data_IF_954243732369
#
_entry.id   IF_954243732369
#
_cell.length_a   1.000
_cell.length_b   1.000
_cell.length_c   1.000
_cell.angle_alpha   90.00
_cell.angle_beta   90.00
_cell.angle_gamma   90.00
#
_symmetry.space_group_name_H-M   'P 1'
#
loop_
_entity.id
_entity.type
_entity.pdbx_description
1 polymer ?
#
# COMPACT_ATOMS: atom_id res chain seq x y z
N UNK A 1 37.72 18.68 -5.20
CA UNK A 1 38.98 18.37 -5.79
C UNK A 1 39.78 16.91 -5.59
N UNK A 2 39.49 16.04 -6.82
CA UNK A 2 40.86 15.43 -6.98
C UNK A 2 40.28 14.41 -8.14
N UNK A 3 41.10 15.14 -9.51
CA UNK A 3 40.68 13.89 -10.33
C UNK A 3 41.99 12.82 -10.96
N UNK A 4 41.51 11.74 -11.04
CA UNK A 4 42.87 11.23 -11.52
C UNK A 4 42.17 10.52 -12.45
N UNK A 5 43.24 10.76 -14.38
CA UNK A 5 43.08 10.45 -15.06
C UNK A 5 43.88 9.37 -15.74
N UNK A 6 43.25 8.31 -16.16
CA UNK A 6 44.32 7.34 -16.97
C UNK A 6 44.18 7.28 -18.04
N UNK A 7 45.36 7.94 -18.72
CA UNK A 7 45.69 7.73 -20.59
C UNK A 7 46.68 6.86 -20.45
N UNK A 8 46.00 5.77 -21.17
CA UNK A 8 46.57 5.12 -22.11
C UNK A 8 46.92 5.27 -23.86
N UNK A 9 48.61 5.52 -23.79
CA UNK A 9 48.69 5.62 -25.17
C UNK A 9 49.30 4.59 -25.36
N UNK A 10 48.74 4.00 -26.44
CA UNK A 10 49.19 2.59 -27.59
C UNK A 10 50.31 4.11 -28.93
N UNK A 11 50.98 3.25 -28.89
CA UNK A 11 52.54 3.58 -30.09
C UNK A 11 52.71 2.10 -30.75
N UNK A 12 52.14 2.15 -31.60
CA UNK A 12 52.66 0.72 -32.43
C UNK A 12 53.79 1.23 -33.50
N UNK A 13 55.08 -0.11 -33.36
CA UNK A 13 55.60 0.19 -34.23
C UNK A 13 55.51 0.16 -35.81
N UNK A 14 56.04 0.63 -36.83
CA UNK A 14 56.65 -0.31 -38.19
C UNK A 14 56.74 -1.04 -38.56
N UNK A 15 56.03 -2.18 -39.59
CA UNK A 15 56.30 -3.03 -40.29
C UNK A 15 57.43 -2.81 -41.56
N UNK A 16 58.14 -3.92 -41.31
CA UNK A 16 59.46 -3.89 -42.10
C UNK A 16 59.07 -5.73 -42.78
N UNK A 17 58.60 -5.22 -44.13
CA UNK A 17 58.90 -6.61 -45.14
C UNK A 17 59.95 -7.05 -45.22
N UNK A 18 60.62 -8.23 -45.58
CA UNK A 18 61.16 -8.94 -45.86
C UNK A 18 60.94 -10.37 -46.52
N UNK A 19 60.96 -10.92 -47.63
CA UNK A 19 60.13 -11.88 -47.98
C UNK A 19 61.27 -13.38 -47.82
N UNK A 20 60.36 -14.72 -47.75
CA UNK A 20 60.88 -15.62 -48.40
C UNK A 20 61.06 -16.55 -47.86
N UNK A 21 60.53 -17.89 -47.12
CA UNK A 21 61.10 -19.36 -48.12
C UNK A 21 59.92 -20.20 -46.83
N UNK A 22 59.45 -21.58 -47.96
CA UNK A 22 59.06 -22.59 -47.45
C UNK A 22 59.32 -23.44 -46.11
N UNK A 23 58.39 -23.67 -45.54
CA UNK A 23 58.44 -25.15 -44.74
C UNK A 23 57.56 -25.54 -44.37
N UNK A 24 57.15 -26.50 -44.58
CA UNK A 24 56.42 -27.52 -43.50
C UNK A 24 56.30 -27.54 -42.28
N UNK A 25 55.10 -27.54 -41.81
CA UNK A 25 54.90 -27.99 -39.94
C UNK A 25 53.43 -27.61 -39.29
N UNK A 26 53.09 -28.98 -38.92
CA UNK A 26 51.66 -29.01 -37.56
C UNK A 26 51.44 -27.76 -37.31
N UNK A 27 50.06 -27.56 -37.28
CA UNK A 27 49.44 -27.01 -36.69
C UNK A 27 49.18 -27.49 -34.91
N UNK A 28 49.92 -26.55 -34.82
CA UNK A 28 49.52 -26.97 -33.02
C UNK A 28 49.10 -25.55 -32.42
N UNK A 29 47.64 -25.74 -32.10
CA UNK A 29 47.19 -24.86 -31.43
C UNK A 29 47.65 -24.14 -29.91
N UNK A 30 48.17 -23.16 -30.46
CA UNK A 30 48.97 -22.29 -29.27
C UNK A 30 47.48 -20.89 -28.68
N UNK A 31 46.67 -21.32 -27.99
CA UNK A 31 46.11 -20.51 -27.46
C UNK A 31 47.07 -19.84 -26.55
N UNK A 32 46.52 -18.39 -27.35
CA UNK A 32 47.73 -17.30 -26.76
C UNK A 32 47.17 -16.60 -25.40
N UNK A 33 48.00 -16.85 -24.14
CA UNK A 33 48.21 -16.20 -23.60
C UNK A 33 46.99 -15.06 -22.83
N UNK A 34 47.27 -14.20 -24.03
CA UNK A 34 46.78 -12.91 -23.91
C UNK A 34 45.09 -13.26 -23.66
N UNK A 35 44.50 -14.16 -24.55
CA UNK A 35 43.33 -14.56 -24.64
C UNK A 35 42.18 -15.27 -22.77
N UNK A 36 43.78 -15.82 -22.25
CA UNK A 36 43.34 -16.00 -20.55
C UNK A 36 42.85 -15.08 -20.30
N UNK A 37 44.06 -14.34 -20.37
CA UNK A 37 44.64 -12.17 -19.35
C UNK A 37 42.79 -11.96 -19.87
N UNK A 38 42.51 -12.03 -20.62
CA UNK A 38 40.78 -10.94 -20.82
C UNK A 38 39.93 -12.04 -20.55
N UNK A 39 40.28 -13.34 -20.49
CA UNK A 39 38.70 -13.99 -20.12
C UNK A 39 39.38 -13.87 -18.24
N UNK A 40 40.20 -14.01 -17.33
CA UNK A 40 40.33 -13.93 -16.10
C UNK A 40 39.73 -12.34 -15.59
N UNK A 41 40.26 -11.15 -16.83
CA UNK A 41 39.65 -10.02 -16.15
C UNK A 41 38.30 -9.56 -16.41
N UNK A 42 37.57 -10.34 -16.85
CA UNK A 42 35.66 -10.72 -17.51
C UNK A 42 35.16 -11.44 -16.23
N UNK A 43 36.08 -11.91 -15.91
CA UNK A 43 35.29 -12.35 -13.94
C UNK A 43 34.68 -10.92 -13.41
N UNK A 44 32.97 -10.63 -14.04
CA UNK A 44 32.34 -10.31 -13.15
C UNK A 44 32.76 -9.65 -11.92
N UNK A 45 33.10 -8.48 -11.78
CA UNK A 45 32.42 -7.28 -11.27
C UNK A 45 31.04 -7.08 -12.02
N UNK A 46 30.36 -8.47 -11.41
CA UNK A 46 28.60 -8.17 -11.67
C UNK A 46 28.88 -7.49 -10.32
N UNK A 47 28.22 -6.31 -10.12
CA UNK A 47 27.31 -5.80 -9.35
C UNK A 47 27.11 -6.62 -8.50
N UNK A 48 27.07 -7.10 -7.15
CA UNK A 48 26.15 -7.74 -6.55
C UNK A 48 25.68 -6.73 -5.80
N UNK A 49 24.01 -6.43 -7.21
CA UNK A 49 22.96 -5.99 -6.52
C UNK A 49 22.52 -7.07 -4.94
N UNK A 50 22.40 -6.64 -4.07
CA UNK A 50 22.28 -6.43 -2.91
C UNK A 50 21.37 -7.24 -2.97
N UNK A 51 20.75 -8.25 -2.18
CA UNK A 51 19.65 -9.03 -2.31
C UNK A 51 19.12 -7.93 -1.66
N UNK A 52 17.75 -7.31 -1.85
CA UNK A 52 17.30 -6.25 -0.84
C UNK A 52 16.84 -6.97 0.73
N UNK A 53 17.59 -6.66 1.78
CA UNK A 53 17.21 -7.56 3.01
C UNK A 53 16.01 -7.10 3.48
N UNK A 54 15.07 -7.78 3.52
CA UNK A 54 13.79 -7.23 4.65
C UNK A 54 14.29 -6.57 5.62
N UNK A 55 13.79 -5.59 5.99
CA UNK A 55 14.06 -4.50 7.09
C UNK A 55 12.89 -4.59 7.98
N UNK A 56 12.92 -5.62 9.19
CA UNK A 56 11.65 -5.56 10.03
C UNK A 56 12.16 -4.21 10.76
N UNK A 57 11.09 -3.63 11.29
CA UNK A 57 10.88 -2.31 12.05
C UNK A 57 9.97 -2.61 13.22
N UNK A 58 9.89 -1.93 14.43
CA UNK A 58 9.08 -1.60 15.06
C UNK A 58 8.01 -0.86 15.09
N UNK A 59 6.56 -1.63 15.42
CA UNK A 59 5.19 -0.53 14.86
C UNK A 59 5.38 1.10 15.90
N UNK A 60 5.02 1.72 15.09
CA UNK A 60 4.83 3.01 15.70
C UNK A 60 3.53 3.39 15.97
N UNK A 61 3.46 3.33 17.15
CA UNK A 61 2.53 4.26 18.26
C UNK A 61 2.03 5.36 18.16
N UNK A 62 0.75 5.07 16.71
CA UNK A 62 0.29 6.42 15.97
C UNK A 62 -1.16 6.65 16.94
N UNK A 63 -1.39 7.46 18.20
CA UNK A 63 -1.80 8.20 18.78
C UNK A 63 -3.14 9.26 18.23
N UNK A 64 -4.26 9.15 17.88
CA UNK A 64 -4.54 10.82 17.44
C UNK A 64 -4.82 11.77 18.45
N UNK A 65 -4.47 12.69 18.58
CA UNK A 65 -4.68 13.54 19.72
C UNK A 65 -6.11 13.88 20.13
N UNK A 66 -6.66 14.13 21.03
CA UNK A 66 -8.17 13.96 21.58
C UNK A 66 -8.71 15.54 20.84
N UNK A 67 -7.70 16.53 20.33
CA UNK A 67 -8.70 17.52 19.65
C UNK A 67 -8.59 16.78 18.11
N UNK A 68 -8.08 15.70 17.41
CA UNK A 68 -8.36 15.60 16.34
C UNK A 68 -9.50 14.42 16.21
N UNK A 69 -9.81 13.65 16.90
CA UNK A 69 -10.82 12.66 17.49
C UNK A 69 -12.21 13.51 17.85
N UNK A 70 -11.78 14.57 18.52
CA UNK A 70 -13.01 15.62 18.60
C UNK A 70 -13.64 16.34 17.44
N UNK A 71 -12.57 16.62 16.84
CA UNK A 71 -13.09 17.36 15.42
C UNK A 71 -13.68 16.41 13.81
N UNK A 72 -13.72 14.77 13.98
CA UNK A 72 -14.42 14.13 13.67
C UNK A 72 -15.90 13.99 14.21
N UNK A 73 -15.82 13.61 15.59
CA UNK A 73 -17.24 13.87 15.80
C UNK A 73 -18.20 14.59 15.51
N UNK A 74 -17.44 15.81 15.86
CA UNK A 74 -18.26 17.35 15.66
C UNK A 74 -17.92 17.31 13.78
N UNK A 75 -17.78 16.78 12.91
CA UNK A 75 -17.90 16.81 11.48
C UNK A 75 -18.84 15.60 11.43
N UNK A 76 -18.86 14.54 12.03
CA UNK A 76 -19.99 13.51 12.05
C UNK A 76 -21.40 14.13 12.61
N UNK A 77 -21.68 14.44 13.52
CA UNK A 77 -22.66 15.45 14.34
C UNK A 77 -22.94 16.54 12.69
N UNK A 78 -22.68 17.29 12.57
CA UNK A 78 -23.11 18.30 11.43
C UNK A 78 -23.23 18.03 10.03
N UNK A 79 -22.54 16.50 9.93
CA UNK A 79 -23.05 15.33 8.73
C UNK A 79 -24.40 14.65 8.88
N UNK A 80 -24.82 14.71 9.88
CA UNK A 80 -25.80 14.06 10.62
C UNK A 80 -27.02 14.99 10.55
N UNK A 81 -26.50 16.37 10.99
CA UNK A 81 -27.95 17.41 10.96
C UNK A 81 -28.24 18.11 9.78
N UNK A 82 -26.97 17.89 8.75
CA UNK A 82 -27.33 18.75 7.64
C UNK A 82 -27.85 17.71 5.97
N UNK A 83 -28.08 15.98 7.05
CA UNK A 83 -28.71 15.23 5.97
C UNK A 83 -30.54 15.19 6.14
N UNK A 84 -30.70 14.53 4.98
CA UNK A 84 -31.92 14.67 4.67
C UNK A 84 -32.88 13.40 5.13
N UNK A 85 -32.44 13.31 6.18
CA UNK A 85 -32.91 11.87 7.14
C UNK A 85 -34.22 11.93 8.57
N UNK A 86 -35.52 11.60 8.58
CA UNK A 86 -35.80 12.00 9.43
C UNK A 86 -35.67 12.58 10.75
N UNK A 87 -36.52 13.40 10.91
CA UNK A 87 -36.40 14.75 12.18
C UNK A 87 -35.67 13.75 13.65
N UNK A 88 -36.90 12.59 13.91
CA UNK A 88 -36.44 11.68 15.20
C UNK A 88 -35.29 10.89 15.13
N UNK A 89 -35.35 10.10 13.93
CA UNK A 89 -34.38 9.49 13.71
C UNK A 89 -33.31 10.42 13.81
N UNK A 90 -32.53 11.70 13.41
CA UNK A 90 -31.41 12.78 13.43
C UNK A 90 -31.38 12.83 15.02
N UNK A 91 -32.16 13.34 15.46
CA UNK A 91 -32.17 13.96 17.18
C UNK A 91 -31.69 12.59 17.66
N UNK A 92 -32.30 10.96 17.64
CA UNK A 92 -31.67 9.98 18.77
C UNK A 92 -30.22 9.70 18.02
N UNK A 93 -30.20 10.36 16.62
CA UNK A 93 -28.49 10.16 16.23
C UNK A 93 -27.32 10.78 16.90
N UNK A 94 -27.73 12.24 16.74
CA UNK A 94 -27.27 12.82 17.80
C UNK A 94 -26.83 13.02 19.18
N UNK A 95 -27.77 12.92 19.67
CA UNK A 95 -28.26 12.23 21.06
C UNK A 95 -26.91 11.15 21.33
N UNK A 96 -26.60 10.39 20.59
CA UNK A 96 -26.24 8.99 20.13
C UNK A 96 -24.62 9.50 20.14
N UNK A 97 -23.91 9.88 19.01
CA UNK A 97 -23.11 10.77 18.76
C UNK A 97 -22.42 11.44 19.87
N UNK A 98 -22.99 11.84 20.49
CA UNK A 98 -22.91 13.06 21.48
C UNK A 98 -22.10 12.26 22.82
N UNK A 99 -23.06 10.94 22.97
CA UNK A 99 -22.98 9.79 24.19
C UNK A 99 -21.46 9.31 23.95
N UNK A 100 -21.27 8.63 22.29
CA UNK A 100 -20.07 8.44 21.77
C UNK A 100 -18.97 9.44 22.35
N UNK A 101 -18.98 10.39 21.89
CA UNK A 101 -17.95 11.48 21.71
C UNK A 101 -17.86 11.68 23.42
N UNK A 102 -18.75 12.11 24.25
CA UNK A 102 -18.15 12.05 25.95
C UNK A 102 -17.78 10.92 26.33
N UNK A 103 -17.33 9.93 25.44
CA UNK A 103 -16.96 8.72 26.21
C UNK A 103 -17.88 7.77 27.17
N UNK A 104 -19.32 7.92 27.58
CA UNK A 104 -20.19 7.48 28.12
C UNK A 104 -20.87 6.31 28.16
N UNK A 105 -20.16 5.59 26.99
CA UNK A 105 -20.74 4.17 26.34
C UNK A 105 -19.76 2.87 26.61
N UNK A 106 -20.18 1.95 26.22
CA UNK A 106 -19.17 0.68 26.07
C UNK A 106 -18.36 1.16 24.67
N UNK A 107 -17.34 -0.20 24.80
CA UNK A 107 -16.91 0.08 22.68
C UNK A 107 -18.18 -0.87 22.03
N UNK A 108 -18.62 -1.78 22.80
CA UNK A 108 -19.94 -2.29 21.49
C UNK A 108 -20.54 -1.64 21.49
N UNK A 109 -21.23 -0.57 22.09
CA UNK A 109 -22.30 0.43 22.12
C UNK A 109 -21.66 1.07 20.98
N UNK A 110 -20.76 2.21 21.26
CA UNK A 110 -19.75 3.09 20.52
C UNK A 110 -19.61 2.91 18.88
N UNK A 111 -19.31 1.23 18.68
CA UNK A 111 -19.21 0.29 17.54
C UNK A 111 -20.30 0.37 16.75
N UNK A 112 -21.74 -0.32 17.69
CA UNK A 112 -23.07 -0.42 17.47
C UNK A 112 -23.25 1.23 16.70
N UNK A 113 -23.49 1.98 17.41
CA UNK A 113 -23.45 3.50 16.49
C UNK A 113 -22.74 4.14 15.81
N UNK A 114 -21.74 4.04 15.80
CA UNK A 114 -20.62 4.47 14.93
C UNK A 114 -21.05 3.60 13.35
N UNK A 115 -21.26 2.25 13.14
CA UNK A 115 -21.65 1.55 12.09
C UNK A 115 -23.10 2.16 11.71
N UNK A 116 -23.74 2.34 12.83
CA UNK A 116 -24.96 2.95 12.50
C UNK A 116 -24.99 4.19 11.57
N UNK A 117 -24.36 5.15 11.95
CA UNK A 117 -24.33 6.52 11.60
C UNK A 117 -23.51 6.31 10.12
N UNK A 118 -22.73 5.16 10.30
CA UNK A 118 -22.06 5.08 8.79
C UNK A 118 -22.99 4.54 7.36
N UNK A 119 -23.33 3.77 7.47
CA UNK A 119 -24.73 3.64 7.17
C UNK A 119 -25.38 4.62 6.65
N UNK A 120 -25.61 5.64 7.50
CA UNK A 120 -26.46 5.98 7.31
C UNK A 120 -26.39 7.73 6.05
N UNK A 121 -25.00 7.51 6.84
CA UNK A 121 -24.18 9.04 5.72
C UNK A 121 -24.39 8.10 4.53
N UNK A 122 -23.85 7.18 4.45
CA UNK A 122 -22.92 7.07 3.17
C UNK A 122 -24.71 6.60 2.31
N UNK A 123 -25.88 6.16 2.66
CA UNK A 123 -27.05 6.39 1.75
C UNK A 123 -27.33 7.99 1.16
N UNK A 124 -27.45 8.90 2.03
CA UNK A 124 -27.13 10.26 1.90
C UNK A 124 -26.19 11.12 0.27
N UNK A 125 -24.95 10.72 0.87
CA UNK A 125 -24.41 10.63 -0.47
C UNK A 125 -24.78 10.29 -1.80
N UNK A 126 -24.64 11.28 -2.81
CA UNK A 126 -25.11 10.82 -4.12
C UNK A 126 -24.72 9.57 -4.34
N UNK A 127 -24.98 8.22 -4.86
CA UNK A 127 -24.51 7.78 -6.17
C UNK A 127 -23.46 7.16 -5.64
N UNK A 128 -23.93 6.10 -5.07
CA UNK A 128 -22.67 4.71 -4.81
C UNK A 128 -21.44 4.82 -4.55
N UNK A 129 -21.13 5.96 -3.61
CA UNK A 129 -19.23 6.06 -3.15
C UNK A 129 -19.32 4.92 -2.61
N UNK A 130 -18.89 3.62 -2.59
CA UNK A 130 -17.43 2.87 -2.65
C UNK A 130 -16.51 3.83 -2.70
N UNK A 131 -16.14 4.33 -1.60
CA UNK A 131 -14.58 5.06 -1.58
C UNK A 131 -14.13 3.85 -1.81
N UNK A 132 -13.65 4.10 -3.10
CA UNK A 132 -12.48 2.80 -3.37
C UNK A 132 -10.91 3.18 -3.32
N UNK A 133 -10.06 3.05 -2.53
CA UNK A 133 -9.04 3.22 -2.95
C UNK A 133 -8.01 2.22 -3.91
N UNK A 134 -8.89 2.91 -4.76
CA UNK A 134 -8.86 2.37 -6.68
C UNK A 134 -8.65 1.29 -6.62
N UNK A 135 -9.28 0.23 -7.32
CA UNK A 135 -9.10 -1.24 -7.65
C UNK A 135 -10.21 -2.08 -8.98
N UNK A 136 -9.66 -3.10 -9.29
CA UNK A 136 -9.96 -3.63 -10.65
C UNK A 136 -10.17 -4.69 -9.61
N UNK A 137 -11.37 -5.46 -10.14
CA UNK A 137 -12.24 -6.74 -10.28
C UNK A 137 -11.10 -7.58 -11.30
N UNK A 138 -10.68 -8.88 -10.74
CA UNK A 138 -9.74 -9.67 -11.84
C UNK A 138 -8.96 -8.94 -12.03
N UNK A 139 -8.09 -8.11 -11.17
CA UNK A 139 -6.60 -7.49 -11.12
C UNK A 139 -6.39 -6.03 -11.98
N UNK A 140 -5.06 -5.38 -11.82
CA UNK A 140 -4.66 -4.53 -12.41
C UNK A 140 -4.10 -3.67 -11.91
N UNK A 141 -3.39 -2.32 -12.46
CA UNK A 141 -2.57 -1.94 -12.48
C UNK A 141 -3.58 -0.43 -11.65
N UNK A 142 -3.44 -0.75 -10.04
CA UNK A 142 -4.49 -0.10 -8.99
C UNK A 142 -4.09 -0.28 -7.25
N UNK A 143 -4.10 0.66 -7.22
CA UNK A 143 -3.62 0.47 -5.24
C UNK A 143 -3.71 -0.63 -4.67
N UNK A 144 -5.10 -1.24 -4.63
CA UNK A 144 -5.40 -2.41 -3.88
C UNK A 144 -4.88 -3.80 -4.63
N UNK A 145 -5.02 -3.84 -6.22
CA UNK A 145 -4.43 -4.62 -6.09
C UNK A 145 -3.05 -4.78 -6.22
N UNK A 146 -2.49 -3.61 -6.70
CA UNK A 146 -0.76 -3.58 -6.91
C UNK A 146 -0.30 -3.82 -5.30
N UNK A 147 -0.75 -3.09 -4.01
CA UNK A 147 -0.28 -3.12 -3.27
C UNK A 147 -0.47 -4.25 -2.37
N UNK A 148 -1.52 -4.84 -2.49
CA UNK A 148 -1.41 -6.40 -1.67
C UNK A 148 -0.48 -7.83 -2.94
N UNK A 149 -0.27 -7.56 -4.08
CA UNK A 149 0.83 -8.24 -4.89
C UNK A 149 1.93 -7.79 -4.44
N UNK A 150 2.61 -6.71 -4.16
CA UNK A 150 3.37 -5.99 -4.13
C UNK A 150 4.07 -6.96 -2.21
N UNK A 151 3.28 -6.64 -1.57
CA UNK A 151 3.62 -7.10 -0.52
C UNK A 151 3.73 -8.77 -0.74
N UNK A 152 2.92 -9.58 -1.18
CA UNK A 152 3.19 -10.78 -1.59
C UNK A 152 4.64 -11.05 -2.05
N UNK A 153 4.85 -10.50 -3.17
CA UNK A 153 6.33 -10.56 -3.74
C UNK A 153 7.22 -10.02 -3.30
N UNK A 154 7.26 -9.17 -2.54
CA UNK A 154 7.90 -8.99 -1.31
C UNK A 154 8.56 -9.82 -0.04
N UNK A 155 7.68 -10.36 0.57
CA UNK A 155 7.65 -11.50 1.68
C UNK A 155 7.58 -12.88 0.87
N UNK A 156 7.85 -13.01 -0.68
CA UNK A 156 8.63 -14.38 -0.89
C UNK A 156 7.32 -15.60 -1.46
N UNK A 157 6.59 -15.19 -1.67
CA UNK A 157 5.19 -15.47 -1.91
C UNK A 157 5.32 -16.10 -3.19
N UNK A 158 4.77 -17.18 -3.61
CA UNK A 158 4.64 -17.54 -5.20
C UNK A 158 4.22 -16.84 -6.31
N UNK A 159 4.41 -17.06 -7.57
CA UNK A 159 4.17 -16.10 -8.50
C UNK A 159 2.73 -16.37 -8.46
N UNK A 160 2.35 -17.82 -8.23
CA UNK A 160 0.80 -18.18 -8.26
C UNK A 160 -0.30 -17.47 -7.12
N UNK A 161 0.47 -17.28 -5.63
CA UNK A 161 -0.38 -16.75 -4.83
C UNK A 161 -0.49 -15.39 -4.65
N UNK A 162 0.91 -14.69 -5.43
CA UNK A 162 1.08 -13.15 -6.13
C UNK A 162 -0.16 -12.70 -6.91
N UNK A 163 -0.61 -13.54 -7.80
CA UNK A 163 -1.71 -13.02 -8.80
C UNK A 163 -3.38 -13.54 -8.34
N UNK A 164 -3.17 -14.44 -7.11
CA UNK A 164 -4.45 -14.37 -6.39
C UNK A 164 -4.17 -12.87 -5.33
N UNK A 165 -3.71 -12.76 -5.18
CA UNK A 165 -3.47 -11.32 -4.58
C UNK A 165 -3.88 -9.93 -5.03
N UNK A 166 -3.31 -10.16 -6.45
CA UNK A 166 -3.88 -9.09 -7.33
C UNK A 166 -5.36 -9.28 -7.61
N UNK A 167 -6.05 -10.23 -8.38
CA UNK A 167 -7.32 -10.69 -8.78
C UNK A 167 -8.05 -10.12 -7.52
N UNK A 168 -7.88 -10.50 -6.43
CA UNK A 168 -9.03 -10.73 -5.37
C UNK A 168 -9.58 -9.34 -5.10
N UNK A 169 -8.21 -8.50 -4.45
CA UNK A 169 -7.98 -7.73 -3.30
C UNK A 169 -8.60 -6.05 -3.89
N UNK A 170 -9.63 -6.10 -4.82
CA UNK A 170 -10.74 -4.97 -5.10
C UNK A 170 -11.97 -5.92 -4.73
N UNK A 171 -12.81 -7.10 -4.58
CA UNK A 171 -13.21 -7.48 -4.30
C UNK A 171 -14.39 -6.59 -3.07
N UNK A 172 -13.78 -6.47 -2.33
CA UNK A 172 -14.39 -6.11 -1.12
C UNK A 172 -15.06 -4.56 -1.58
N UNK A 173 -14.95 -4.60 -2.17
CA UNK A 173 -15.19 -2.47 -3.02
C UNK A 173 -16.80 -3.25 -3.30
N UNK A 174 -17.12 -4.64 -3.65
CA UNK A 174 -18.04 -4.78 -4.70
C UNK A 174 -19.00 -5.35 -3.90
N UNK A 175 -18.69 -6.14 -2.74
CA UNK A 175 -19.70 -7.23 -2.00
C UNK A 175 -21.13 -6.44 -1.74
N UNK A 176 -21.74 -6.05 -2.42
CA UNK A 176 -23.07 -5.05 -2.06
C UNK A 176 -23.64 -4.19 -1.08
N UNK A 177 -23.01 -4.40 0.21
CA UNK A 177 -23.00 -3.36 1.11
C UNK A 177 -22.32 -1.89 1.02
N UNK A 178 -22.94 -1.15 1.84
CA UNK A 178 -22.90 0.46 1.64
C UNK A 178 -21.31 1.27 1.68
N UNK A 179 -20.41 -0.26 1.92
CA UNK A 179 -18.95 0.41 2.22
C UNK A 179 -18.87 0.63 3.56
N UNK A 180 -20.06 0.63 4.06
CA UNK A 180 -20.03 1.01 5.83
C UNK A 180 -18.47 0.62 6.50
N UNK A 181 -17.75 -0.89 6.08
CA UNK A 181 -17.02 -1.87 6.84
C UNK A 181 -15.50 -0.87 6.36
N UNK A 182 -15.21 -0.11 5.29
CA UNK A 182 -14.10 0.25 4.74
C UNK A 182 -13.09 1.17 5.88
N UNK A 183 -14.59 1.96 6.55
CA UNK A 183 -13.40 3.21 7.82
C UNK A 183 -13.34 2.82 8.79
N UNK A 184 -12.59 2.98 9.25
CA UNK A 184 -11.50 2.94 10.78
C UNK A 184 -12.35 2.74 11.82
N UNK A 185 -13.78 3.81 12.05
CA UNK A 185 -14.81 4.23 13.05
C UNK A 185 -15.87 3.23 13.02
N UNK A 186 -16.06 2.58 11.74
CA UNK A 186 -16.83 1.39 11.59
C UNK A 186 -16.68 -0.03 11.14
N UNK A 187 -15.35 -0.53 11.09
CA UNK A 187 -15.05 -2.16 11.33
C UNK A 187 -14.05 -2.54 10.38
N UNK A 188 -13.16 -1.16 9.36
CA UNK A 188 -12.17 -1.92 8.63
C UNK A 188 -10.90 -2.92 9.39
N UNK A 189 -10.85 -2.33 10.81
CA UNK A 189 -9.83 -2.93 11.32
C UNK A 189 -10.09 -4.33 11.77
N UNK A 190 -11.66 -4.91 12.00
CA UNK A 190 -11.93 -5.71 12.74
C UNK A 190 -12.51 -6.74 11.25
N UNK A 191 -12.47 -6.04 9.92
CA UNK A 191 -12.67 -7.10 8.60
C UNK A 191 -11.04 -7.28 8.05
N UNK A 192 -10.05 -6.68 8.49
CA UNK A 192 -8.93 -7.00 8.20
C UNK A 192 -8.59 -8.36 8.82
N UNK A 193 -9.14 -7.98 10.28
CA UNK A 193 -8.43 -8.74 11.25
C UNK A 193 -8.81 -10.41 11.36
N UNK A 194 -9.98 -10.41 10.95
CA UNK A 194 -11.50 -11.35 10.53
C UNK A 194 -10.63 -12.22 9.19
N UNK A 195 -10.22 -11.55 8.35
CA UNK A 195 -10.02 -11.89 6.82
C UNK A 195 -8.24 -12.69 7.01
N UNK A 196 -7.39 -12.05 7.93
CA UNK A 196 -6.15 -12.66 8.18
C UNK A 196 -6.45 -13.78 8.86
N UNK A 197 -7.08 -14.44 9.98
CA UNK A 197 -7.23 -15.41 10.42
C UNK A 197 -7.75 -16.31 9.79
N UNK A 198 -8.99 -16.06 9.19
CA UNK A 198 -9.17 -16.84 7.78
C UNK A 198 -8.26 -17.47 6.99
N UNK A 199 -7.34 -16.54 6.94
CA UNK A 199 -6.24 -16.93 5.79
C UNK A 199 -5.32 -17.90 6.27
N UNK A 200 -5.14 -17.72 7.57
CA UNK A 200 -4.07 -17.85 8.08
C UNK A 200 -4.54 -19.59 8.50
N UNK A 201 -6.17 -19.86 8.64
CA UNK A 201 -7.11 -21.05 8.62
C UNK A 201 -6.56 -21.91 7.92
N UNK A 202 -6.81 -21.29 6.59
CA UNK A 202 -6.23 -22.28 5.36
C UNK A 202 -5.01 -22.50 5.21
N UNK A 203 -3.69 -21.60 5.24
CA UNK A 203 -2.70 -21.50 4.70
C UNK A 203 -1.84 -22.12 5.65
N UNK A 204 -2.15 -22.56 7.08
CA UNK A 204 -1.22 -23.69 7.94
C UNK A 204 -2.15 -24.60 8.16
N UNK A 205 -3.31 -25.30 7.65
CA UNK A 205 -4.07 -26.82 7.37
C UNK A 205 -3.32 -27.31 6.71
N UNK A 206 -3.12 -28.47 6.84
CA UNK A 206 -2.47 -29.65 6.12
C UNK A 206 -2.76 -30.32 4.59
N UNK A 207 -4.17 -29.42 4.34
CA UNK A 207 -4.89 -29.44 3.15
C UNK A 207 -4.12 -28.26 2.12
N UNK A 208 -3.11 -28.37 0.84
CA UNK A 208 -3.08 -27.21 0.31
C UNK A 208 -3.80 -26.80 -0.93
N UNK A 209 -4.88 -28.05 -0.89
CA UNK A 209 -6.07 -27.25 -1.83
C UNK A 209 -6.83 -26.31 -1.67
N UNK A 210 -6.58 -25.88 -0.34
CA UNK A 210 -7.04 -24.91 0.18
C UNK A 210 -6.48 -23.77 0.27
N UNK A 211 -4.99 -23.45 -0.42
CA UNK A 211 -3.88 -22.39 -0.23
C UNK A 211 -4.72 -21.37 -1.18
N UNK A 212 -5.54 -21.69 -2.31
CA UNK A 212 -6.24 -20.10 -3.11
C UNK A 212 -7.15 -19.60 -2.38
N UNK A 213 -7.84 -20.53 -1.53
CA UNK A 213 -8.68 -19.93 -0.22
C UNK A 213 -8.09 -18.94 0.19
N UNK A 214 -6.96 -19.39 0.83
CA UNK A 214 -6.24 -18.62 2.09
C UNK A 214 -5.31 -17.39 1.26
N UNK A 215 -5.04 -17.33 0.35
CA UNK A 215 -4.47 -16.22 -0.67
C UNK A 215 -5.79 -15.50 -1.06
N UNK A 216 -6.67 -16.04 -1.56
CA UNK A 216 -8.19 -14.49 -1.45
C UNK A 216 -8.52 -14.10 -0.20
N UNK A 217 -8.37 -14.93 0.86
CA UNK A 217 -9.15 -14.13 2.16
C UNK A 217 -7.55 -13.47 2.67
N UNK A 218 -6.65 -13.68 2.00
CA UNK A 218 -5.27 -12.82 2.77
C UNK A 218 -5.65 -11.24 1.58
N UNK A 219 -5.84 -11.35 0.50
CA UNK A 219 -6.13 -10.49 -0.45
C UNK A 219 -7.12 -9.45 0.21
N UNK A 220 -8.28 -9.99 0.76
CA UNK A 220 -9.32 -9.40 1.27
C UNK A 220 -8.65 -8.55 3.10
N UNK A 221 -8.06 -9.19 3.61
CA UNK A 221 -7.45 -8.66 4.97
C UNK A 221 -6.40 -7.33 4.17
N UNK A 222 -5.73 -7.67 3.01
CA UNK A 222 -4.90 -6.54 2.79
C UNK A 222 -5.80 -5.46 2.24
N UNK A 223 -6.94 -6.07 1.53
CA UNK A 223 -7.53 -4.82 0.77
C UNK A 223 -7.91 -3.79 2.10
N UNK A 224 -8.65 -4.19 3.04
CA UNK A 224 -9.06 -3.30 4.41
C UNK A 224 -7.84 -2.64 4.92
N UNK A 225 -6.74 -3.56 4.98
CA UNK A 225 -5.14 -2.74 5.40
C UNK A 225 -5.00 -1.47 4.74
N UNK A 226 -5.19 -1.59 3.34
CA UNK A 226 -5.14 -1.16 2.37
C UNK A 226 -5.66 0.21 2.16
N UNK A 227 -7.28 0.38 2.84
CA UNK A 227 -8.02 1.28 2.58
C UNK A 227 -7.52 2.21 3.93
N UNK A 228 -6.94 1.61 5.49
CA UNK A 228 -6.72 2.15 6.38
C UNK A 228 -5.41 2.83 6.21
N UNK A 229 -4.55 2.81 4.81
CA UNK A 229 -3.63 3.67 4.48
C UNK A 229 -4.30 5.46 3.71
N UNK A 230 -5.47 5.43 3.89
CA UNK A 230 -5.95 6.48 3.15
C UNK A 230 -6.61 7.08 4.43
N UNK A 231 -5.93 8.35 3.97
CA UNK A 231 -6.63 9.66 5.20
C UNK A 231 -8.18 9.70 5.39
N UNK A 232 -8.82 9.69 4.53
CA UNK A 232 -10.87 9.53 4.29
C UNK A 232 -11.44 8.14 4.92
N UNK A 233 -10.29 7.31 4.94
CA UNK A 233 -11.11 6.19 5.23
C UNK A 233 -11.13 5.90 6.55
N UNK A 234 -10.42 6.97 7.37
CA UNK A 234 -10.66 7.50 8.64
C UNK A 234 -12.15 7.06 9.18
N UNK A 235 -13.14 7.98 8.82
CA UNK A 235 -14.79 8.26 9.00
C UNK A 235 -15.26 8.36 7.28
N UNK A 236 -16.60 8.08 7.48
CA UNK A 236 -17.07 8.68 6.57
C UNK A 236 -17.82 10.39 6.16
N UNK A 237 -16.62 10.69 6.44
CA UNK A 237 -16.69 12.60 6.33
C UNK A 237 -16.12 13.34 5.17
N UNK A 238 -16.49 14.21 4.74
CA UNK A 238 -15.92 15.15 3.67
C UNK A 238 -15.92 14.03 2.32
N UNK A 239 -17.02 13.29 1.80
CA UNK A 239 -17.11 12.56 0.65
C UNK A 239 -16.87 12.91 -0.59
N UNK A 240 -16.92 14.17 -0.64
CA UNK A 240 -16.73 14.76 -2.16
C UNK A 240 -15.42 15.46 -2.12
N UNK A 241 -14.47 15.23 -1.87
CA UNK A 241 -13.65 15.46 -1.46
C UNK A 241 -12.38 13.98 -1.32
N UNK A 242 -13.56 13.06 -0.57
CA UNK A 242 -12.77 11.84 -0.38
C UNK A 242 -12.91 10.89 -2.46
N UNK A 243 -13.79 11.34 -3.15
CA UNK A 243 -14.16 10.69 -4.60
C UNK A 243 -12.96 11.98 -5.13
N UNK A 244 -13.38 13.05 -5.03
CA UNK A 244 -12.02 14.03 -5.69
C UNK A 244 -10.18 13.13 -6.19
N UNK A 245 -10.26 13.20 -4.31
CA UNK A 245 -9.04 12.81 -4.45
C UNK A 245 -8.44 10.95 -4.50
N UNK A 246 -9.49 9.65 -4.44
CA UNK A 246 -9.37 8.86 -5.06
C UNK A 246 -9.38 8.79 -6.66
N UNK A 247 -10.60 8.64 -6.94
CA UNK A 247 -11.01 8.52 -8.00
C UNK A 247 -10.82 9.22 -9.57
N UNK A 248 -10.03 10.33 -9.12
CA UNK A 248 -9.87 11.72 -9.83
C UNK A 248 -7.98 11.88 -9.46
N UNK A 249 -7.57 11.93 -8.19
CA UNK A 249 -6.07 12.20 -7.93
C UNK A 249 -5.02 11.19 -8.29
N UNK A 250 -5.36 10.29 -7.17
CA UNK A 250 -4.60 9.20 -6.89
C UNK A 250 -4.63 8.27 -8.02
N UNK A 251 -5.68 7.86 -8.58
CA UNK A 251 -5.95 6.78 -9.55
C UNK A 251 -5.00 7.25 -10.99
N UNK A 252 -5.35 8.50 -11.19
CA UNK A 252 -4.67 9.06 -12.22
C UNK A 252 -2.86 9.21 -12.29
N UNK A 253 -2.71 9.66 -11.31
CA UNK A 253 -1.15 9.32 -10.54
C UNK A 253 -0.40 8.41 -10.09
N UNK A 254 -1.08 6.90 -9.80
CA UNK A 254 -0.71 5.55 -9.26
C UNK A 254 0.03 5.11 -10.52
N UNK A 255 0.33 4.92 -11.35
CA UNK A 255 1.09 4.46 -12.38
C UNK A 255 1.78 5.33 -13.60
N UNK A 256 1.87 6.96 -13.17
CA UNK A 256 1.88 7.74 -14.10
C UNK A 256 2.52 8.93 -12.98
N UNK A 257 2.49 10.44 -13.60
CA UNK A 257 2.91 11.47 -13.14
C UNK A 257 3.97 11.80 -11.33
N UNK A 258 3.02 11.43 -10.65
CA UNK A 258 3.64 11.12 -9.30
C UNK A 258 4.47 10.37 -9.20
N UNK A 259 3.36 9.26 -9.44
CA UNK A 259 4.31 7.68 -9.62
C UNK A 259 4.24 7.28 -8.42
N UNK A 260 2.82 6.84 -7.50
CA UNK A 260 2.93 6.28 -6.45
C UNK A 260 3.28 4.68 -6.29
N UNK A 261 2.93 4.27 -7.29
CA UNK A 261 3.21 2.39 -7.06
C UNK A 261 4.61 2.28 -7.17
N UNK A 262 5.46 3.25 -7.82
CA UNK A 262 7.37 3.45 -7.36
C UNK A 262 7.59 3.56 -6.35
N UNK A 263 7.16 4.51 -5.38
CA UNK A 263 6.94 4.61 -4.03
C UNK A 263 6.98 3.02 -2.90
N UNK A 264 5.72 2.41 -3.69
CA UNK A 264 5.73 0.94 -2.78
C UNK A 264 6.56 0.51 -3.31
N UNK A 265 6.52 0.09 -4.72
CA UNK A 265 7.79 -0.74 -5.33
C UNK A 265 9.03 -0.63 -4.74
N UNK A 266 9.47 0.20 -4.43
CA UNK A 266 10.89 1.04 -3.66
C UNK A 266 11.00 0.59 -2.23
N UNK A 267 9.88 0.29 -1.45
CA UNK A 267 10.02 0.48 -0.07
C UNK A 267 10.35 -1.62 -0.20
N UNK A 268 11.29 -1.54 0.81
CA UNK A 268 11.70 -2.95 1.41
C UNK A 268 11.74 -3.19 3.41
N UNK A 269 11.25 -2.26 3.85
CA UNK A 269 11.08 -1.92 5.07
C UNK A 269 9.52 -3.02 5.84
N UNK A 270 9.43 -3.17 6.41
CA UNK A 270 7.74 -3.32 7.08
C UNK A 270 7.60 -3.38 8.67
N UNK A 271 6.65 -3.40 9.07
CA UNK A 271 6.33 -3.31 10.81
C UNK A 271 6.29 -4.97 10.73
N UNK A 272 6.60 -5.03 11.97
CA UNK A 272 6.42 -6.83 12.78
C UNK A 272 4.81 -6.57 13.69
N UNK A 273 3.23 -7.65 12.49
CA UNK A 273 2.33 -7.82 12.88
C UNK A 273 2.30 -7.88 13.83
N UNK A 274 1.64 -8.02 15.43
CA UNK A 274 1.49 -8.74 16.27
C UNK A 274 -0.19 -9.20 16.60
N UNK A 275 -0.69 -8.17 16.54
CA UNK A 275 -2.14 -8.09 16.17
C UNK A 275 -2.76 -7.16 15.23
N UNK A 276 -3.51 -7.33 14.06
CA UNK A 276 -3.78 -7.00 12.66
C UNK A 276 -5.17 -5.90 13.39
N UNK A 277 -5.91 -6.08 14.50
CA UNK A 277 -7.01 -4.67 14.23
C UNK A 277 -5.81 -3.57 15.12
N UNK A 278 -5.01 -4.19 15.97
CA UNK A 278 -4.42 -2.57 16.41
C UNK A 278 -3.28 -2.11 15.18
N UNK A 279 -2.90 -2.70 14.64
CA UNK A 279 -1.64 -2.62 13.57
C UNK A 279 -2.88 -1.82 12.78
N UNK A 280 -3.88 -2.06 11.86
CA UNK A 280 -5.06 -1.43 11.37
C UNK A 280 -5.09 0.01 11.72
N UNK A 281 -5.48 0.41 12.89
CA UNK A 281 -5.62 1.29 14.35
C UNK A 281 -4.10 2.33 14.05
N UNK A 282 -3.51 1.50 14.24
CA UNK A 282 -1.91 2.02 13.87
C UNK A 282 -2.07 3.16 12.55
N UNK A 283 -2.12 2.68 11.44
CA UNK A 283 -1.90 2.91 10.07
C UNK A 283 -3.27 4.24 10.13
N UNK A 284 -4.41 3.55 10.68
CA UNK A 284 -5.33 4.19 10.21
C UNK A 284 -5.11 5.90 10.63
N UNK A 285 -4.75 5.78 12.00
CA UNK A 285 -4.22 7.23 13.15
C UNK A 285 -2.99 8.14 12.10
N UNK A 286 -2.17 7.13 11.83
CA UNK A 286 -0.86 7.71 11.11
C UNK A 286 -1.29 8.37 9.72
N UNK A 287 -1.82 7.80 8.52
CA UNK A 287 -2.78 8.31 7.43
C UNK A 287 -3.79 9.74 7.81
N UNK A 288 -4.92 9.67 8.88
CA UNK A 288 -5.53 10.42 9.43
C UNK A 288 -4.94 12.33 9.94
N UNK A 289 -3.60 12.12 10.50
CA UNK A 289 -2.39 12.75 10.33
C UNK A 289 -2.61 13.99 9.36
N UNK A 290 -2.41 13.40 8.73
CA UNK A 290 -2.73 14.41 7.05
C UNK A 290 -3.45 14.55 6.53
N UNK A 291 -5.01 14.46 6.70
CA UNK A 291 -6.61 14.63 6.80
C UNK A 291 -6.79 16.18 6.46
N UNK A 292 -6.59 16.84 7.50
CA UNK A 292 -6.88 18.20 7.77
C UNK A 292 -5.95 19.22 7.40
N UNK A 293 -4.33 18.82 5.93
CA UNK A 293 -3.77 19.33 5.76
C UNK A 293 -4.24 19.13 4.09
N UNK A 294 -4.80 18.03 3.82
CA UNK A 294 -5.32 17.45 2.64
C UNK A 294 -6.46 18.19 2.01
N UNK A 295 -7.22 17.34 3.32
CA UNK A 295 -8.70 18.43 2.83
C UNK A 295 -8.65 19.66 2.60
N UNK A 296 -8.33 20.58 3.41
CA UNK A 296 -8.19 22.31 3.48
C UNK A 296 -7.28 22.71 1.67
N UNK A 297 -6.39 21.45 1.85
CA UNK A 297 -5.46 22.09 0.33
C UNK A 297 -6.53 22.07 -0.55
N UNK A 298 -7.47 21.12 -0.65
CA UNK A 298 -8.39 20.45 -1.39
C UNK A 298 -9.25 21.74 -1.79
N UNK A 299 -9.91 22.08 -0.62
CA UNK A 299 -10.60 23.28 -0.87
C UNK A 299 -10.81 24.51 -1.25
N UNK A 300 -8.98 25.17 -1.18
CA UNK A 300 -7.95 26.06 -1.23
C UNK A 300 -7.87 26.77 -2.73
N UNK A 301 -7.70 25.29 -2.94
CA UNK A 301 -6.59 25.68 -4.31
C UNK A 301 -7.50 24.56 -5.53
N UNK A 302 -7.38 25.81 -6.87
CA UNK A 302 -8.09 24.72 -7.96
C UNK A 302 -7.07 23.82 -8.48
N UNK A 303 -6.05 23.83 -7.97
CA UNK A 303 -4.71 23.05 -8.60
C UNK A 303 -4.27 22.35 -7.60
N UNK A 304 -4.91 21.56 -6.31
CA UNK A 304 -4.38 21.28 -5.50
C UNK A 304 -4.02 19.72 -5.50
N UNK A 305 -3.75 18.95 -6.86
CA UNK A 305 -3.04 18.25 -6.50
C UNK A 305 -1.32 18.39 -6.67
N UNK A 306 -1.02 19.44 -7.74
CA UNK A 306 0.10 19.79 -7.50
C UNK A 306 0.83 20.57 -5.85
N UNK A 307 0.43 20.84 -5.08
CA UNK A 307 0.87 20.64 -3.93
C UNK A 307 1.91 19.86 -3.22
N UNK A 308 2.96 20.35 -3.34
CA UNK A 308 4.38 19.40 -2.90
C UNK A 308 4.16 18.75 -1.27
N UNK A 309 3.26 19.65 -0.44
CA UNK A 309 2.90 19.06 0.87
C UNK A 309 2.00 17.73 0.49
N UNK A 310 1.00 18.23 0.10
CA UNK A 310 -0.45 16.69 -0.39
C UNK A 310 0.29 16.04 -0.96
N UNK A 311 1.34 16.13 -2.11
CA UNK A 311 1.86 14.87 -2.64
C UNK A 311 2.82 13.76 -2.28
N UNK A 312 3.82 14.58 -1.16
CA UNK A 312 4.70 14.11 0.56
C UNK A 312 3.77 13.36 1.18
N UNK A 313 2.27 13.86 1.85
CA UNK A 313 1.65 12.99 2.60
C UNK A 313 0.58 11.83 1.52
N UNK A 314 0.17 12.10 0.77
CA UNK A 314 -0.08 11.16 0.01
C UNK A 314 0.74 9.75 -0.11
N UNK A 315 2.54 10.46 -0.24
CA UNK A 315 3.63 8.96 -0.60
C UNK A 315 3.62 8.45 0.65
N UNK A 316 4.17 9.25 2.27
CA UNK A 316 3.98 8.80 3.32
C UNK A 316 2.80 8.31 3.32
N UNK A 317 1.54 7.73 3.20
CA UNK A 317 0.34 7.15 3.39
C UNK A 317 0.53 5.75 2.65
N UNK A 318 0.79 6.05 1.33
CA UNK A 318 1.16 4.83 0.49
C UNK A 318 2.49 3.72 1.30
N UNK A 319 3.38 4.41 1.45
CA UNK A 319 4.64 3.53 2.01
C UNK A 319 4.69 3.13 3.34
N UNK A 320 3.82 3.59 4.25
CA UNK A 320 2.96 3.09 5.18
C UNK A 320 2.22 1.93 5.58
N UNK A 321 1.12 2.36 4.29
CA UNK A 321 0.34 1.13 3.91
C UNK A 321 1.38 -0.01 3.41
N UNK A 322 2.50 0.05 2.99
CA UNK A 322 3.38 -1.02 2.21
C UNK A 322 3.67 -2.02 3.04
N UNK A 323 4.21 -1.09 4.32
CA UNK A 323 4.88 -1.61 5.46
C UNK A 323 3.90 -2.73 6.01
N UNK A 324 2.65 -1.90 6.14
CA UNK A 324 1.66 -2.96 7.12
C UNK A 324 1.42 -3.33 6.05
N UNK A 325 1.17 -3.90 5.02
CA UNK A 325 0.67 -5.16 4.34
C UNK A 325 1.82 -6.16 4.18
N UNK A 326 3.18 -5.77 3.95
CA UNK A 326 4.47 -6.73 4.43
C UNK A 326 4.13 -7.48 5.35
N UNK A 327 3.72 -6.90 6.80
CA UNK A 327 3.85 -7.36 8.09
C UNK A 327 2.22 -7.73 8.43
N UNK A 328 1.53 -7.53 7.44
CA UNK A 328 0.27 -8.46 6.93
C UNK A 328 0.39 -9.78 7.35
N UNK A 329 1.19 -9.92 5.65
CA UNK A 329 1.65 -10.77 4.82
C UNK A 329 2.69 -12.01 5.84
N UNK A 330 3.45 -11.44 5.65
CA UNK A 330 4.74 -12.28 7.17
C UNK A 330 3.34 -12.52 8.32
N UNK A 331 2.55 -11.81 9.44
CA UNK A 331 1.85 -12.32 10.46
C UNK A 331 0.78 -13.52 9.75
N UNK A 332 0.29 -13.91 8.32
CA UNK A 332 -0.37 -14.75 8.45
C UNK A 332 0.31 -16.10 7.80
N UNK A 333 1.30 -15.75 7.37
CA UNK A 333 2.55 -16.73 6.83
C UNK A 333 3.23 -16.98 7.96
N UNK A 334 3.81 -16.33 8.70
CA UNK A 334 4.86 -17.05 9.73
C UNK A 334 3.79 -18.32 10.89
N UNK A 335 4.49 -19.16 10.65
CA UNK A 335 4.14 -20.45 11.60
C UNK A 335 3.94 -20.36 13.21
#
# INVERSE_FOLDING_TARGET
MLFLYLKVCLSLPPVKETGGKHMNGKIGMWASPLLLAVMLVSVAVVPAVSASELIVLPEPENALTHQEIDCIYVTLMDDVEASDIDADVKKDLLQSLQMVRDNTLSDVEKSAILTEVGKILLTQGSGGVSPQWSGYIGGGPAPHNDMARIAGQKMGLSSAACTILNEAAADPDDWGDLSWNHYFITGAPDQAEQYANIARGYLHDDDPSNDDLGYTNLAYSLHFMTDLSQPFHYAPVYLANHQAYESSYVHNNWTSGKDYRSDVELNWYYYYVTDVSDSAGNLASASNQHMDYIRRTMDQYSNWGDNPTLIQYTRNCFVDGAKYNMGLVDYVTRS
#
